data_IF_025797555284
#
_entry.id   IF_025797555284
#
_cell.length_a   1.000
_cell.length_b   1.000
_cell.length_c   1.000
_cell.angle_alpha   90.00
_cell.angle_beta   90.00
_cell.angle_gamma   90.00
#
_symmetry.space_group_name_H-M   'P 1'
#
loop_
_entity.id
_entity.type
_entity.pdbx_description
1 polymer ?
#
# COMPACT_ATOMS: atom_id res chain seq x y z
N UNK A 1 13.19 -6.69 41.08
CA UNK A 1 12.17 -7.48 40.45
C UNK A 1 10.65 -7.49 42.00
N UNK A 2 9.91 -7.90 41.08
CA UNK A 2 8.98 -7.69 42.21
C UNK A 2 9.04 -8.42 43.30
N UNK A 3 9.81 -10.19 43.07
CA UNK A 3 9.94 -10.90 44.58
C UNK A 3 11.14 -10.04 45.66
N UNK A 4 12.31 -9.49 44.79
CA UNK A 4 13.01 -8.68 46.19
C UNK A 4 12.10 -7.72 46.96
N UNK A 5 11.12 -7.14 46.12
CA UNK A 5 10.69 -6.40 46.93
C UNK A 5 9.39 -6.77 48.13
N UNK A 6 8.75 -8.03 47.75
CA UNK A 6 8.27 -8.37 48.25
C UNK A 6 8.96 -8.93 49.59
N UNK A 7 9.98 -9.84 49.50
CA UNK A 7 11.35 -10.30 50.48
C UNK A 7 11.82 -8.88 51.52
N UNK A 8 11.45 -7.72 50.75
CA UNK A 8 11.31 -6.66 51.80
C UNK A 8 10.27 -6.15 52.26
N UNK A 9 9.49 -6.76 52.48
CA UNK A 9 8.22 -6.49 53.02
C UNK A 9 6.92 -5.08 52.80
N UNK A 10 7.61 -5.02 51.13
CA UNK A 10 6.48 -4.06 50.93
C UNK A 10 5.29 -4.39 50.52
N UNK A 11 4.48 -3.60 50.51
CA UNK A 11 3.20 -4.34 50.03
C UNK A 11 2.61 -4.91 48.41
N UNK A 12 1.74 -5.55 48.36
CA UNK A 12 1.36 -5.82 46.85
C UNK A 12 1.30 -5.12 46.07
N UNK A 13 0.22 -3.94 46.86
CA UNK A 13 -0.41 -3.15 46.23
C UNK A 13 0.88 -1.39 45.92
N UNK A 14 1.74 -1.47 47.01
CA UNK A 14 2.49 -0.13 46.58
C UNK A 14 3.84 -0.80 45.34
N UNK A 15 4.10 -1.74 45.27
CA UNK A 15 4.90 -2.53 44.08
C UNK A 15 4.27 -2.55 42.99
N UNK A 16 3.21 -2.50 42.69
CA UNK A 16 2.00 -2.99 41.56
C UNK A 16 2.00 -1.67 41.44
N UNK A 17 1.68 0.13 42.20
CA UNK A 17 1.82 1.04 41.04
C UNK A 17 2.87 1.98 41.33
N UNK A 18 4.09 1.33 41.69
CA UNK A 18 5.27 1.86 41.45
C UNK A 18 5.31 1.35 39.89
N UNK A 19 5.31 -0.30 39.53
CA UNK A 19 5.43 -0.90 38.63
C UNK A 19 4.70 -0.02 37.28
N UNK A 20 3.52 -0.33 37.39
CA UNK A 20 2.99 0.58 36.19
C UNK A 20 3.02 1.66 35.79
N UNK A 21 3.21 2.69 37.55
CA UNK A 21 3.74 4.34 36.87
C UNK A 21 5.06 4.54 35.56
N UNK A 22 6.54 3.53 36.45
CA UNK A 22 7.46 2.73 35.60
C UNK A 22 7.37 2.38 34.33
N UNK A 23 6.84 1.66 34.18
CA UNK A 23 5.99 0.50 32.55
C UNK A 23 5.36 1.91 31.19
N UNK A 24 4.54 2.73 32.85
CA UNK A 24 3.49 3.40 31.40
C UNK A 24 4.66 4.84 30.66
N UNK A 25 5.51 5.44 32.01
CA UNK A 25 6.53 6.32 31.90
C UNK A 25 7.58 6.05 30.84
N UNK A 26 7.79 4.59 30.77
CA UNK A 26 9.07 4.30 30.02
C UNK A 26 8.22 4.12 28.16
N UNK A 27 6.73 3.67 28.71
CA UNK A 27 5.81 3.49 27.29
C UNK A 27 4.87 4.69 26.85
N UNK A 28 5.32 5.76 27.25
CA UNK A 28 4.80 6.79 26.72
C UNK A 28 4.85 6.96 25.62
N UNK A 29 5.83 7.34 24.99
CA UNK A 29 6.12 7.45 23.32
C UNK A 29 5.00 6.50 22.40
N UNK A 30 4.31 5.35 22.95
CA UNK A 30 3.53 4.70 22.19
C UNK A 30 2.24 5.46 22.59
N UNK A 31 1.93 5.66 23.56
CA UNK A 31 0.57 6.28 24.15
C UNK A 31 -0.21 7.22 23.23
N UNK A 32 -1.27 7.17 22.61
CA UNK A 32 -1.86 8.36 22.08
C UNK A 32 -3.07 8.52 21.72
N UNK A 33 -3.88 9.58 22.36
CA UNK A 33 -4.99 9.41 22.94
C UNK A 33 -6.00 10.39 21.51
N UNK A 34 -4.86 10.56 20.51
CA UNK A 34 -6.36 11.07 19.65
C UNK A 34 -5.97 9.83 18.32
N UNK A 35 -6.93 10.17 17.57
CA UNK A 35 -6.75 9.06 16.07
C UNK A 35 -6.07 8.96 15.40
N UNK A 36 -5.93 7.38 15.58
CA UNK A 36 -4.79 6.85 14.79
C UNK A 36 -4.12 6.93 13.43
N UNK A 37 -5.61 7.02 12.89
CA UNK A 37 -5.53 7.22 11.46
C UNK A 37 -4.63 8.43 11.09
N UNK A 38 -5.08 9.47 12.33
CA UNK A 38 -5.11 11.11 11.27
C UNK A 38 -3.11 11.45 10.89
N UNK A 39 -3.54 12.42 9.89
CA UNK A 39 -2.04 13.02 9.80
C UNK A 39 -1.31 13.04 11.09
N UNK A 40 -2.16 14.08 11.91
CA UNK A 40 -1.77 14.21 12.72
C UNK A 40 -0.99 13.32 13.69
N UNK A 41 -1.31 12.04 13.85
CA UNK A 41 -0.75 10.91 14.68
C UNK A 41 1.03 10.47 13.55
N UNK A 42 0.57 10.53 12.53
CA UNK A 42 1.94 10.65 11.44
C UNK A 42 3.11 11.73 12.00
N UNK A 43 2.42 12.89 12.35
CA UNK A 43 3.76 13.97 12.71
C UNK A 43 4.06 14.03 13.75
N UNK A 44 2.96 13.46 14.85
CA UNK A 44 3.13 13.11 16.00
C UNK A 44 4.33 11.80 16.41
N UNK A 45 4.10 10.63 15.67
CA UNK A 45 4.61 9.70 15.85
C UNK A 45 5.99 9.71 15.22
N UNK A 46 6.52 10.33 14.18
CA UNK A 46 7.70 10.88 14.07
C UNK A 46 8.55 11.58 15.29
N UNK A 47 8.31 12.63 15.51
CA UNK A 47 8.64 13.35 16.69
C UNK A 47 9.00 12.56 17.94
N UNK A 48 8.14 11.43 17.77
CA UNK A 48 8.33 10.52 19.18
C UNK A 48 9.66 9.59 18.60
N UNK A 49 9.72 9.57 17.10
CA UNK A 49 10.89 8.16 17.26
C UNK A 49 10.12 7.49 16.68
N UNK A 50 8.80 7.12 16.40
CA UNK A 50 8.96 5.99 16.10
C UNK A 50 8.15 6.02 14.72
N UNK A 51 9.09 4.67 13.95
CA UNK A 51 8.83 4.34 12.71
C UNK A 51 7.36 4.33 11.79
N UNK A 52 7.31 5.13 10.40
CA UNK A 52 6.33 5.48 9.72
C UNK A 52 6.49 4.44 8.56
N UNK A 53 6.44 3.20 8.56
CA UNK A 53 6.19 2.80 7.41
C UNK A 53 4.93 2.27 6.41
N UNK A 54 4.87 3.28 5.52
CA UNK A 54 3.66 2.76 4.78
C UNK A 54 3.57 2.30 3.56
N UNK A 55 4.73 1.27 3.76
CA UNK A 55 4.32 0.07 2.72
C UNK A 55 3.94 -1.29 3.36
N UNK A 56 3.56 -2.24 2.78
CA UNK A 56 3.56 -3.48 3.71
C UNK A 56 5.33 -3.70 2.92
N UNK A 57 6.06 -3.98 1.96
CA UNK A 57 7.18 -4.18 2.05
C UNK A 57 8.04 -3.80 2.33
N UNK A 58 8.17 -2.51 2.98
CA UNK A 58 8.81 -1.65 4.14
C UNK A 58 8.47 -2.52 5.34
N UNK A 59 7.80 -2.76 6.17
CA UNK A 59 6.74 -2.92 7.29
C UNK A 59 7.11 -4.81 7.52
N UNK A 60 7.25 -5.47 6.37
CA UNK A 60 7.70 -6.96 6.44
C UNK A 60 9.39 -7.27 6.66
N UNK A 61 10.36 -6.48 6.17
CA UNK A 61 11.26 -6.42 6.30
C UNK A 61 11.84 -6.31 8.04
N UNK A 62 11.21 -5.58 8.71
CA UNK A 62 11.19 -5.52 10.17
C UNK A 62 10.89 -6.98 11.03
N UNK A 63 10.50 -7.76 9.98
CA UNK A 63 10.19 -8.99 10.55
C UNK A 63 11.44 -9.49 10.50
N UNK A 64 12.47 -9.97 10.03
CA UNK A 64 13.65 -10.26 10.03
C UNK A 64 15.04 -9.31 10.95
N UNK A 65 14.52 -8.26 11.13
CA UNK A 65 15.18 -7.45 11.71
C UNK A 65 15.52 -7.88 13.49
N UNK A 66 16.38 -8.88 13.46
CA UNK A 66 17.27 -9.75 14.96
C UNK A 66 17.39 -8.59 16.15
N UNK A 67 17.57 -6.80 15.77
CA UNK A 67 17.59 -6.24 16.22
C UNK A 67 16.41 -5.75 17.20
N UNK A 68 15.18 -6.02 16.39
CA UNK A 68 14.44 -5.76 16.94
C UNK A 68 12.83 -7.25 17.56
N UNK A 69 13.69 -8.25 17.33
CA UNK A 69 12.93 -9.27 17.33
C UNK A 69 13.29 -10.27 17.84
N UNK A 70 14.79 -10.04 18.40
CA UNK A 70 15.16 -10.96 19.41
C UNK A 70 14.51 -11.55 21.17
N UNK A 71 14.11 -10.53 21.46
CA UNK A 71 12.90 -10.56 21.93
C UNK A 71 11.93 -11.73 22.38
N UNK A 72 11.58 -12.04 20.88
CA UNK A 72 10.58 -13.46 20.23
C UNK A 72 10.92 -14.52 20.57
N UNK A 73 12.33 -14.84 20.00
CA UNK A 73 13.17 -16.26 20.09
C UNK A 73 13.75 -15.95 21.95
N UNK A 74 14.28 -15.19 22.66
CA UNK A 74 14.66 -14.92 24.11
C UNK A 74 13.50 -15.27 24.94
N UNK A 75 12.88 -15.58 24.09
CA UNK A 75 11.22 -15.41 25.32
C UNK A 75 10.55 -16.89 24.67
N UNK A 76 11.26 -17.52 23.90
CA UNK A 76 10.38 -18.92 23.56
C UNK A 76 9.21 -19.46 22.91
N UNK A 77 8.84 -17.92 22.17
CA UNK A 77 7.15 -17.00 21.24
C UNK A 77 7.95 -17.38 20.22
N UNK A 78 8.71 -17.42 19.30
CA UNK A 78 9.40 -18.16 17.71
C UNK A 78 10.81 -18.75 17.83
N UNK A 79 11.23 -19.43 17.08
CA UNK A 79 12.39 -19.69 16.85
C UNK A 79 12.68 -19.32 15.39
N UNK A 80 13.97 -18.66 15.31
CA UNK A 80 14.81 -18.23 14.08
C UNK A 80 13.81 -18.62 13.16
N UNK A 81 13.81 -20.16 12.71
CA UNK A 81 13.03 -20.93 11.72
C UNK A 81 12.09 -20.15 11.79
N UNK A 82 11.00 -20.10 12.24
CA UNK A 82 9.57 -19.71 12.39
C UNK A 82 9.62 -18.30 11.93
N UNK A 83 10.38 -17.51 12.82
CA UNK A 83 10.19 -16.05 12.03
C UNK A 83 11.06 -16.03 10.53
N UNK A 84 11.67 -16.76 10.23
CA UNK A 84 11.98 -16.76 8.67
C UNK A 84 10.97 -17.27 7.56
N UNK A 85 10.24 -18.36 8.06
CA UNK A 85 9.12 -19.17 7.76
C UNK A 85 7.64 -17.55 7.13
N UNK A 86 7.64 -17.45 8.62
CA UNK A 86 6.63 -16.68 8.69
C UNK A 86 6.39 -14.84 7.90
N UNK A 87 8.05 -14.55 7.71
CA UNK A 87 8.26 -13.74 6.53
C UNK A 87 8.29 -14.28 5.41
N UNK A 88 8.57 -14.88 4.77
CA UNK A 88 8.77 -15.49 3.68
C UNK A 88 6.66 -16.20 3.10
N UNK A 89 6.43 -16.37 3.93
CA UNK A 89 4.65 -16.86 3.63
C UNK A 89 3.90 -15.40 3.26
N UNK A 90 4.57 -14.17 4.21
CA UNK A 90 3.61 -13.02 4.32
C UNK A 90 4.51 -11.91 3.25
N UNK A 91 5.82 -12.45 2.49
CA UNK A 91 6.01 -11.51 1.35
C UNK A 91 5.47 -12.10 0.05
N UNK A 92 5.31 -13.32 -0.20
CA UNK A 92 4.40 -14.50 -0.90
C UNK A 92 3.23 -13.95 -1.27
N UNK A 93 2.58 -14.26 -0.41
CA UNK A 93 1.31 -13.57 -0.03
C UNK A 93 1.15 -12.42 -0.72
N UNK A 94 1.91 -11.04 -0.08
CA UNK A 94 1.76 -9.73 -0.53
C UNK A 94 1.83 -9.72 -2.04
N UNK A 95 3.03 -10.29 -2.59
CA UNK A 95 3.37 -10.27 -4.05
C UNK A 95 1.82 -11.04 -4.90
N UNK A 96 1.51 -11.94 -4.30
CA UNK A 96 0.76 -13.27 -5.27
C UNK A 96 -1.06 -12.00 -5.08
N UNK A 97 -1.23 -10.97 -4.16
CA UNK A 97 -2.10 -10.53 -3.97
C UNK A 97 -1.66 -9.50 -4.81
N UNK A 98 -0.68 -8.85 -4.85
CA UNK A 98 -0.74 -7.79 -6.39
C UNK A 98 -0.83 -7.94 -7.61
N UNK A 99 -0.35 -9.75 -7.62
CA UNK A 99 -0.37 -9.94 -8.83
C UNK A 99 -1.60 -9.88 -9.57
N UNK A 100 -2.22 -10.71 -8.50
CA UNK A 100 -3.85 -10.76 -8.85
C UNK A 100 -4.72 -9.44 -9.12
N UNK A 101 -3.80 -8.25 -8.58
CA UNK A 101 -5.19 -6.88 -8.73
C UNK A 101 -4.30 -6.52 -9.67
N UNK A 102 -3.12 -6.76 -10.31
CA UNK A 102 -2.75 -6.02 -11.48
C UNK A 102 -2.69 -6.67 -12.27
N UNK A 103 -3.11 -8.14 -12.82
CA UNK A 103 -3.70 -8.65 -13.27
C UNK A 103 -5.31 -8.56 -13.81
N UNK A 104 -5.98 -8.42 -12.57
CA UNK A 104 -7.67 -8.07 -13.10
C UNK A 104 -7.55 -6.70 -13.00
N UNK A 105 -6.79 -5.33 -12.59
CA UNK A 105 -7.28 -4.27 -13.62
C UNK A 105 -6.68 -4.50 -15.25
N UNK A 106 -5.60 -4.70 -15.82
CA UNK A 106 -5.29 -5.47 -17.04
C UNK A 106 -6.14 -5.64 -17.57
N UNK A 107 -6.82 -6.72 -17.42
CA UNK A 107 -7.85 -7.73 -17.78
C UNK A 107 -8.97 -6.80 -18.48
N UNK A 108 -10.04 -5.93 -16.84
CA UNK A 108 -10.62 -5.21 -17.10
C UNK A 108 -10.23 -3.88 -18.31
N UNK A 109 -9.14 -3.11 -18.25
CA UNK A 109 -8.76 -2.21 -18.98
C UNK A 109 -8.73 -2.70 -21.02
N UNK A 110 -8.25 -3.52 -20.78
CA UNK A 110 -8.48 -4.75 -22.04
C UNK A 110 -9.62 -4.93 -22.88
N UNK A 111 -10.48 -5.66 -21.77
CA UNK A 111 -11.78 -6.34 -22.18
C UNK A 111 -13.19 -5.03 -22.26
N UNK A 112 -13.00 -4.30 -21.12
CA UNK A 112 -14.32 -3.80 -21.05
C UNK A 112 -14.18 -2.16 -21.21
N UNK A 113 -12.90 -1.42 -20.54
CA UNK A 113 -12.19 -0.08 -20.99
C UNK A 113 -12.25 0.42 -22.65
N UNK A 114 -11.16 -0.63 -22.92
CA UNK A 114 -10.67 0.12 -24.60
C UNK A 114 -11.95 -0.25 -25.34
N UNK A 115 -12.92 -1.11 -25.15
CA UNK A 115 -13.86 -1.02 -26.16
C UNK A 115 -14.95 0.12 -26.13
N UNK A 116 -15.41 0.16 -24.73
CA UNK A 116 -16.35 0.74 -24.38
C UNK A 116 -15.59 2.46 -24.99
N UNK A 117 -14.44 3.16 -24.72
CA UNK A 117 -14.18 4.16 -25.06
C UNK A 117 -13.78 4.26 -26.88
N UNK A 118 -13.48 3.34 -27.42
CA UNK A 118 -13.37 2.99 -29.09
C UNK A 118 -14.71 3.42 -29.61
N UNK A 119 -15.61 2.65 -28.48
CA UNK A 119 -17.16 2.81 -29.38
C UNK A 119 -17.66 4.23 -28.99
N UNK A 120 -17.17 4.81 -28.30
CA UNK A 120 -17.23 6.55 -28.10
C UNK A 120 -17.20 7.03 -28.91
N UNK A 121 -15.59 6.95 -28.98
CA UNK A 121 -14.85 7.42 -30.15
C UNK A 121 -15.41 7.47 -31.10
N UNK A 122 -16.12 6.47 -31.64
CA UNK A 122 -16.53 6.10 -33.25
C UNK A 122 -17.97 6.76 -33.49
N UNK A 123 -19.21 6.80 -32.14
CA UNK A 123 -19.93 7.83 -32.15
C UNK A 123 -19.79 9.17 -32.17
N UNK A 124 -19.19 9.92 -31.09
CA UNK A 124 -18.31 11.41 -31.52
C UNK A 124 -17.90 11.61 -33.02
N UNK A 125 -16.96 10.85 -33.31
CA UNK A 125 -16.55 11.17 -34.94
C UNK A 125 -17.79 10.91 -35.98
N UNK A 126 -18.82 9.82 -35.41
CA UNK A 126 -19.63 10.20 -36.51
C UNK A 126 -20.67 11.18 -36.19
N UNK A 127 -20.71 11.74 -34.95
CA UNK A 127 -21.60 12.89 -34.55
C UNK A 127 -21.13 13.78 -35.08
N UNK A 128 -19.65 14.17 -35.42
CA UNK A 128 -19.07 14.98 -35.80
C UNK A 128 -19.45 15.54 -37.08
N UNK A 129 -18.57 14.49 -38.19
CA UNK A 129 -18.87 14.50 -39.37
C UNK A 129 -20.57 15.12 -40.05
N UNK A 130 -21.50 14.28 -39.34
CA UNK A 130 -23.00 14.60 -39.92
C UNK A 130 -23.57 16.17 -39.04
N UNK A 131 -22.86 16.52 -38.17
CA UNK A 131 -22.95 17.78 -37.65
C UNK A 131 -22.53 18.95 -38.87
N UNK A 132 -21.17 18.53 -39.29
CA UNK A 132 -20.36 19.09 -40.31
C UNK A 132 -21.34 19.13 -41.59
N UNK A 133 -21.70 18.28 -41.66
CA UNK A 133 -22.75 18.19 -43.27
C UNK A 133 -23.72 19.28 -43.10
N UNK A 134 -24.51 19.20 -41.85
CA UNK A 134 -25.46 20.23 -41.67
C UNK A 134 -25.53 21.43 -41.61
N UNK A 135 -23.90 22.43 -41.52
CA UNK A 135 -23.36 22.73 -41.20
C UNK A 135 -23.75 23.70 -39.91
N UNK A 136 -23.30 22.73 -39.10
CA UNK A 136 -23.80 22.89 -37.41
C UNK A 136 -21.42 23.29 -37.17
N UNK A 137 -21.38 24.30 -36.24
CA UNK A 137 -19.93 24.00 -35.74
C UNK A 137 -19.45 22.82 -34.21
N UNK A 138 -18.48 22.48 -34.51
CA UNK A 138 -18.30 21.43 -33.73
C UNK A 138 -16.88 21.34 -33.10
N UNK A 139 -16.79 22.39 -32.61
CA UNK A 139 -15.36 22.50 -32.20
C UNK A 139 -15.42 22.29 -30.95
N UNK A 140 -16.50 22.17 -30.02
CA UNK A 140 -16.47 21.62 -28.37
C UNK A 140 -16.55 19.79 -28.81
N UNK A 141 -17.06 19.42 -29.79
CA UNK A 141 -17.11 18.40 -29.96
C UNK A 141 -16.18 17.37 -30.34
N UNK A 142 -14.99 18.32 -31.20
CA UNK A 142 -13.67 17.83 -31.61
C UNK A 142 -12.50 18.06 -30.27
N UNK A 143 -13.27 18.94 -29.62
CA UNK A 143 -12.66 18.82 -28.13
C UNK A 143 -12.41 17.61 -27.05
N UNK A 144 -13.51 17.34 -26.94
CA UNK A 144 -14.03 16.37 -26.30
C UNK A 144 -13.21 14.71 -27.02
N UNK A 145 -13.60 14.55 -28.15
CA UNK A 145 -12.85 13.74 -28.88
C UNK A 145 -11.31 13.68 -28.85
N UNK A 146 -10.67 14.41 -29.19
CA UNK A 146 -9.47 14.48 -29.15
C UNK A 146 -8.82 14.46 -27.69
N UNK A 147 -9.55 14.95 -26.44
CA UNK A 147 -9.49 14.82 -25.07
C UNK A 147 -9.88 13.20 -24.90
N UNK A 148 -10.52 12.35 -24.89
CA UNK A 148 -10.77 11.02 -25.20
C UNK A 148 -9.80 10.03 -25.70
N UNK A 149 -9.34 10.47 -26.93
CA UNK A 149 -8.39 9.78 -27.46
C UNK A 149 -6.73 10.27 -26.69
N UNK A 150 -6.84 11.01 -25.95
CA UNK A 150 -4.86 11.23 -25.56
C UNK A 150 -5.18 10.42 -24.50
N UNK A 151 -6.45 9.90 -23.53
CA UNK A 151 -6.69 9.56 -22.23
C UNK A 151 -6.56 8.16 -22.70
N UNK A 152 -7.32 7.65 -23.96
CA UNK A 152 -6.96 6.23 -24.38
C UNK A 152 -5.69 5.75 -24.73
N UNK A 153 -4.48 6.81 -25.61
CA UNK A 153 -3.24 6.69 -25.43
C UNK A 153 -2.52 6.33 -24.44
N UNK A 154 -2.84 7.27 -23.41
CA UNK A 154 -2.22 7.10 -22.20
C UNK A 154 -2.48 6.24 -21.46
N UNK A 155 -3.47 5.81 -20.87
CA UNK A 155 -3.96 4.30 -20.77
C UNK A 155 -3.42 2.95 -21.37
N UNK A 156 -2.88 3.17 -22.54
CA UNK A 156 -2.37 2.32 -23.67
C UNK A 156 -1.18 1.74 -22.97
N UNK A 157 -0.47 3.02 -23.06
CA UNK A 157 1.34 2.98 -22.47
C UNK A 157 1.26 2.76 -21.10
N UNK A 158 0.47 3.06 -20.26
CA UNK A 158 0.81 2.34 -19.14
C UNK A 158 -0.13 1.12 -18.63
N UNK A 159 -0.90 0.70 -19.11
CA UNK A 159 -1.44 -0.64 -19.63
C UNK A 159 -0.02 -1.64 -19.82
N UNK A 160 0.27 -1.26 -20.78
CA UNK A 160 1.97 -2.03 -21.48
C UNK A 160 2.72 -2.02 -20.29
N UNK A 161 2.84 -0.72 -19.49
CA UNK A 161 3.95 -0.67 -19.08
C UNK A 161 3.98 -1.80 -17.61
N UNK A 162 2.57 -1.30 -16.92
CA UNK A 162 2.34 -2.46 -16.05
C UNK A 162 2.14 -3.93 -16.06
N UNK A 163 2.03 -4.17 -17.62
CA UNK A 163 2.02 -5.56 -17.45
C UNK A 163 3.29 -6.08 -17.42
N UNK A 164 4.14 -5.58 -18.24
CA UNK A 164 5.74 -5.78 -18.20
C UNK A 164 6.49 -5.77 -16.91
N UNK A 165 5.56 -5.32 -15.62
CA UNK A 165 6.22 -5.14 -14.28
C UNK A 165 5.63 -6.76 -13.78
N UNK A 166 4.30 -7.23 -14.35
CA UNK A 166 3.81 -7.94 -13.63
C UNK A 166 4.50 -9.21 -14.30
N UNK A 167 4.64 -9.24 -15.04
CA UNK A 167 5.65 -10.29 -15.81
C UNK A 167 6.93 -10.73 -15.02
N UNK A 168 7.56 -9.38 -14.78
CA UNK A 168 8.51 -9.71 -13.78
C UNK A 168 8.68 -9.94 -12.32
N UNK A 169 7.74 -9.87 -11.84
CA UNK A 169 7.15 -10.23 -10.04
C UNK A 169 8.08 -11.81 -9.82
N UNK A 170 8.93 -11.96 -9.01
CA UNK A 170 9.30 -13.17 -8.40
C UNK A 170 8.97 -13.84 -7.10
N UNK A 171 8.02 -13.06 -6.50
CA UNK A 171 7.53 -13.25 -5.18
C UNK A 171 8.10 -13.27 -3.94
N UNK A 172 9.30 -12.71 -4.16
CA UNK A 172 10.34 -11.99 -3.12
C UNK A 172 10.14 -10.58 -2.47
N UNK A 173 11.34 -10.94 -1.69
CA UNK A 173 11.24 -9.41 -1.09
C UNK A 173 11.53 -8.27 -1.71
N UNK A 174 12.40 -8.12 -2.98
CA UNK A 174 13.11 -7.31 -4.02
C UNK A 174 11.46 -7.21 -4.87
N UNK A 175 10.87 -8.08 -5.07
CA UNK A 175 9.69 -7.93 -6.06
C UNK A 175 8.51 -7.13 -5.29
N UNK A 176 8.32 -7.30 -4.21
CA UNK A 176 7.68 -6.69 -2.91
C UNK A 176 8.26 -4.79 -2.86
N UNK A 177 9.47 -5.18 -2.98
CA UNK A 177 9.50 -3.65 -3.03
C UNK A 177 9.67 -2.96 -4.45
N UNK A 178 9.38 -3.45 -5.34
CA UNK A 178 9.40 -3.20 -6.67
C UNK A 178 7.53 -2.88 -7.09
N UNK A 179 6.81 -3.67 -6.85
CA UNK A 179 5.11 -3.55 -6.33
C UNK A 179 4.90 -2.24 -5.35
N UNK A 180 5.40 -2.02 -4.07
CA UNK A 180 5.55 -0.78 -3.61
C UNK A 180 5.73 0.39 -4.34
N UNK A 181 6.77 0.82 -4.88
CA UNK A 181 7.91 1.57 -5.27
C UNK A 181 6.90 2.18 -6.33
N UNK A 182 7.00 1.20 -7.77
CA UNK A 182 6.60 1.23 -9.11
C UNK A 182 5.52 1.10 -9.61
N UNK A 183 5.00 -0.20 -8.99
CA UNK A 183 3.70 -1.05 -10.03
C UNK A 183 2.54 -0.47 -9.37
N UNK A 184 2.57 0.04 -7.84
CA UNK A 184 1.28 0.54 -7.07
C UNK A 184 1.00 1.63 -7.45
N UNK A 185 2.07 3.15 -7.84
CA UNK A 185 1.46 4.06 -8.16
C UNK A 185 1.21 4.25 -9.90
N UNK A 186 1.71 3.13 -10.34
CA UNK A 186 1.07 2.79 -11.83
C UNK A 186 0.01 2.71 -11.86
N UNK A 187 -0.77 1.32 -11.31
CA UNK A 187 -1.74 1.24 -10.91
C UNK A 187 -2.95 2.53 -10.76
N UNK A 188 -2.76 3.06 -10.06
CA UNK A 188 -3.18 4.11 -9.16
C UNK A 188 -3.47 5.22 -10.43
N UNK A 189 -2.59 5.84 -11.14
CA UNK A 189 -2.31 6.06 -12.39
C UNK A 189 -3.31 5.91 -13.29
N UNK A 190 -3.21 4.45 -13.74
CA UNK A 190 -4.18 3.83 -14.28
C UNK A 190 -5.97 4.13 -13.97
N UNK A 191 -5.77 4.06 -12.96
CA UNK A 191 -7.06 4.24 -11.87
C UNK A 191 -7.64 5.36 -12.53
N UNK A 192 -6.55 6.85 -12.64
CA UNK A 192 -6.78 7.89 -12.18
C UNK A 192 -7.47 8.63 -13.64
N UNK A 193 -6.88 7.64 -14.63
CA UNK A 193 -7.42 8.06 -16.10
C UNK A 193 -8.46 7.62 -16.52
N UNK A 194 -9.06 6.39 -16.08
CA UNK A 194 -10.28 5.60 -16.44
C UNK A 194 -11.79 6.49 -15.45
#
# INVERSE_FOLDING_TARGET
TIEKELEAGKSVDDILKALIKDLYSNSKKVVFNGDGYSKDWEVEAEKRGLPNLRTSADALKLIKDAGKNTFLTKLGIYSERELDMRFNVRVERYCIHRDIEFKTLINITNKDIFPAAINYKNQLATSINEQKKAGVEVSVDLQILKLVNSKVEALHVKTIELQKGVDGITHDIDSAGVIAKQLLPLSEEIGAII
#
